data_IF_032110703415
#
_entry.id   IF_032110703415
#
_cell.length_a   1.000
_cell.length_b   1.000
_cell.length_c   1.000
_cell.angle_alpha   90.00
_cell.angle_beta   90.00
_cell.angle_gamma   90.00
#
_symmetry.space_group_name_H-M   'P 1'
#
loop_
_entity.id
_entity.type
_entity.pdbx_description
1 polymer ?
#
# COMPACT_ATOMS: atom_id res chain seq x y z
N UNK A 1 -12.44 -33.91 -20.72
CA UNK A 1 -11.41 -33.43 -19.34
C UNK A 1 -10.90 -31.80 -20.39
N UNK A 2 -11.71 -31.04 -19.94
CA UNK A 2 -11.39 -29.58 -20.51
C UNK A 2 -10.18 -28.88 -19.58
N UNK A 3 -8.94 -28.59 -19.64
CA UNK A 3 -7.33 -28.14 -19.17
C UNK A 3 -7.29 -26.88 -18.99
N UNK A 4 -8.01 -25.62 -19.10
CA UNK A 4 -8.20 -24.50 -18.61
C UNK A 4 -8.96 -24.31 -17.43
N UNK A 5 -7.86 -23.93 -16.86
CA UNK A 5 -8.51 -23.25 -15.12
C UNK A 5 -8.64 -22.07 -15.15
N UNK A 6 -9.76 -21.60 -16.00
CA UNK A 6 -10.09 -20.02 -16.08
C UNK A 6 -10.52 -20.07 -14.35
N UNK A 7 -9.66 -19.15 -13.89
CA UNK A 7 -9.88 -19.03 -12.38
C UNK A 7 -11.39 -18.19 -12.74
N UNK A 8 -12.37 -19.18 -12.46
CA UNK A 8 -13.84 -18.01 -12.66
C UNK A 8 -14.23 -17.10 -11.64
N UNK A 9 -14.01 -16.48 -11.63
CA UNK A 9 -14.46 -14.84 -10.58
C UNK A 9 -13.55 -14.88 -9.84
N UNK A 10 -12.88 -13.51 -9.67
CA UNK A 10 -11.59 -13.34 -8.51
C UNK A 10 -12.98 -13.53 -7.48
N UNK A 11 -12.86 -14.02 -5.98
CA UNK A 11 -14.07 -13.72 -5.26
C UNK A 11 -14.04 -11.89 -4.38
N UNK A 12 -15.37 -11.65 -4.41
CA UNK A 12 -15.54 -10.17 -3.97
C UNK A 12 -14.22 -9.57 -3.42
N UNK A 13 -13.73 -10.38 -2.24
CA UNK A 13 -12.99 -10.56 -1.05
C UNK A 13 -11.76 -9.70 -1.45
N UNK A 14 -11.14 -10.59 -2.53
CA UNK A 14 -10.20 -10.82 -2.83
C UNK A 14 -9.93 -9.24 -4.00
N UNK A 15 -10.95 -8.55 -4.37
CA UNK A 15 -11.16 -7.28 -4.86
C UNK A 15 -10.67 -5.71 -3.97
N UNK A 16 -9.35 -6.21 -3.87
CA UNK A 16 -9.17 -5.01 -3.20
C UNK A 16 -8.00 -4.16 -3.77
N UNK A 17 -7.55 -2.70 -3.37
CA UNK A 17 -6.66 -2.31 -3.68
C UNK A 17 -5.25 -2.75 -3.66
N UNK A 18 -4.99 -3.67 -2.46
CA UNK A 18 -3.47 -4.30 -2.59
C UNK A 18 -3.79 -5.30 -2.06
N UNK A 19 -3.68 -6.82 -2.48
CA UNK A 19 -3.79 -7.83 -1.49
C UNK A 19 -1.86 -8.64 -1.62
N UNK A 20 -1.79 -8.69 0.00
CA UNK A 20 -0.38 -9.46 0.07
C UNK A 20 -0.87 -11.02 0.52
N UNK A 21 0.10 -12.36 -0.03
CA UNK A 21 -0.26 -13.05 0.16
C UNK A 21 1.42 -13.49 1.23
N UNK A 22 2.38 -13.25 1.11
CA UNK A 22 3.00 -13.11 1.81
C UNK A 22 3.73 -12.20 2.35
N UNK A 23 3.66 -11.41 3.76
CA UNK A 23 4.04 -10.49 4.34
C UNK A 23 4.43 -10.71 5.98
N UNK A 24 5.59 -10.90 6.64
CA UNK A 24 5.86 -10.89 7.25
C UNK A 24 6.59 -9.78 8.10
N UNK A 25 6.37 -9.93 9.57
CA UNK A 25 6.55 -8.72 10.16
C UNK A 25 7.29 -9.16 12.02
N UNK A 26 8.62 -8.06 12.08
CA UNK A 26 8.82 -7.97 13.31
C UNK A 26 8.59 -7.29 14.51
N UNK A 27 7.90 -7.17 15.73
CA UNK A 27 7.90 -6.11 16.62
C UNK A 27 8.96 -5.72 16.64
N UNK A 28 8.97 -4.02 17.12
CA UNK A 28 9.86 -3.23 17.87
C UNK A 28 9.52 -2.90 18.81
N UNK A 29 9.79 -3.16 20.43
CA UNK A 29 9.15 -2.78 21.44
C UNK A 29 9.41 -1.19 22.07
N UNK A 30 10.75 -0.84 21.61
CA UNK A 30 11.49 0.18 21.51
C UNK A 30 10.80 1.52 20.90
N UNK A 31 10.55 1.44 19.85
CA UNK A 31 9.37 2.07 18.92
C UNK A 31 8.43 1.34 18.55
N UNK A 32 7.91 0.66 19.01
CA UNK A 32 6.31 0.27 19.08
C UNK A 32 5.50 -0.09 18.10
N UNK A 33 6.14 -0.47 17.39
CA UNK A 33 6.41 -0.41 15.69
C UNK A 33 6.21 -2.10 15.18
N UNK A 34 5.86 -2.47 14.17
CA UNK A 34 5.84 -3.47 13.11
C UNK A 34 6.70 -2.94 12.27
N UNK A 35 8.19 -3.80 11.97
CA UNK A 35 8.39 -3.77 10.51
C UNK A 35 8.73 -4.91 9.83
N UNK A 36 8.58 -4.77 8.35
CA UNK A 36 8.38 -6.01 7.55
C UNK A 36 9.83 -6.36 7.11
N UNK A 37 9.41 -7.74 7.04
CA UNK A 37 11.32 -8.10 6.83
C UNK A 37 10.95 -9.39 5.69
N UNK A 38 12.44 -9.52 4.46
CA UNK A 38 11.92 -10.00 3.73
C UNK A 38 10.93 -9.31 2.49
N UNK A 39 11.06 -10.18 1.27
CA UNK A 39 10.25 -9.70 0.01
C UNK A 39 8.68 -9.77 0.42
N UNK A 40 7.75 -8.87 -0.13
CA UNK A 40 6.91 -9.05 0.13
C UNK A 40 5.74 -9.35 -1.40
N UNK A 41 5.40 -10.66 -0.82
CA UNK A 41 4.69 -11.19 -1.97
C UNK A 41 2.93 -10.52 -2.12
N UNK A 42 2.58 -9.96 -3.61
CA UNK A 42 1.79 -9.49 -3.59
C UNK A 42 0.96 -10.19 -4.47
N UNK A 43 -0.67 -10.75 -4.55
CA UNK A 43 -1.14 -11.54 -5.33
C UNK A 43 -2.09 -10.99 -6.14
N UNK A 44 -2.73 -9.73 -5.92
CA UNK A 44 -4.10 -8.80 -6.61
C UNK A 44 -3.69 -7.50 -6.41
N UNK A 45 -4.20 -6.75 -7.04
CA UNK A 45 -4.15 -5.26 -6.90
C UNK A 45 -5.03 -5.09 -8.12
N UNK A 46 -6.53 -4.23 -6.96
CA UNK A 46 -7.82 -4.41 -7.79
C UNK A 46 -8.77 -5.54 -8.17
N UNK A 47 -8.35 -5.56 -9.64
CA UNK A 47 -8.97 -7.32 -10.15
C UNK A 47 -8.16 -7.81 -10.90
N UNK A 48 -6.79 -7.16 -11.42
CA UNK A 48 -5.47 -8.13 -11.99
C UNK A 48 -4.78 -8.82 -10.37
N UNK A 49 -4.61 -10.25 -11.46
CA UNK A 49 -3.80 -10.71 -10.87
C UNK A 49 -2.07 -10.50 -10.88
N UNK A 50 -1.38 -10.25 -10.09
CA UNK A 50 0.22 -9.67 -10.43
C UNK A 50 1.12 -11.16 -9.76
N UNK A 51 0.71 -11.95 -9.22
CA UNK A 51 1.09 -13.08 -8.06
C UNK A 51 2.62 -12.45 -8.29
N UNK A 52 3.38 -11.77 -8.03
CA UNK A 52 5.11 -11.22 -7.30
C UNK A 52 5.61 -11.09 -6.06
N UNK A 53 6.42 -11.34 -6.03
CA UNK A 53 7.35 -11.09 -4.49
C UNK A 53 8.33 -9.64 -5.67
N UNK A 54 7.94 -8.63 -4.50
CA UNK A 54 8.53 -7.09 -4.62
C UNK A 54 9.77 -7.12 -3.76
N UNK A 55 10.63 -6.38 -3.78
CA UNK A 55 11.06 -5.57 -2.78
C UNK A 55 10.38 -4.57 -1.98
N UNK A 56 10.29 -4.19 -0.94
CA UNK A 56 9.39 -3.65 -0.37
C UNK A 56 9.77 -3.36 1.59
N UNK A 57 9.03 -2.22 1.98
CA UNK A 57 8.93 -1.64 3.55
C UNK A 57 7.85 -1.83 3.80
N UNK A 58 7.15 -2.25 4.58
CA UNK A 58 5.94 -1.89 5.38
C UNK A 58 6.13 -1.70 6.91
N UNK A 59 5.37 -0.55 7.20
CA UNK A 59 5.83 -0.24 8.71
C UNK A 59 4.36 -0.05 9.66
N UNK A 60 3.70 -0.54 10.18
CA UNK A 60 2.92 -0.26 11.44
C UNK A 60 3.53 0.52 12.80
N UNK A 61 3.35 1.44 12.83
CA UNK A 61 3.80 2.27 13.79
C UNK A 61 2.15 2.31 15.02
N UNK A 62 2.42 1.90 16.21
CA UNK A 62 1.47 1.90 16.86
C UNK A 62 1.05 3.31 18.09
N UNK A 63 -0.29 4.09 18.22
CA UNK A 63 0.08 5.36 18.44
C UNK A 63 -1.17 5.28 19.37
N UNK A 64 -1.28 6.22 20.47
CA UNK A 64 -2.46 6.20 21.50
C UNK A 64 -3.48 7.04 20.21
N UNK A 65 -2.72 8.05 19.40
CA UNK A 65 -3.50 9.06 18.79
C UNK A 65 -3.85 8.57 17.46
N UNK A 66 -3.53 6.95 16.91
CA UNK A 66 -3.83 6.74 15.69
C UNK A 66 -2.45 5.86 15.22
N UNK A 67 -2.80 4.63 14.39
CA UNK A 67 -1.70 3.66 14.06
C UNK A 67 -1.68 4.61 12.84
N UNK A 68 -0.13 4.19 12.52
CA UNK A 68 0.52 4.72 11.09
C UNK A 68 0.72 3.48 10.21
N UNK A 69 0.31 3.59 8.88
CA UNK A 69 0.70 2.73 8.06
C UNK A 69 1.33 3.40 6.90
N UNK A 70 2.79 2.59 6.71
CA UNK A 70 3.32 3.35 5.50
C UNK A 70 4.13 2.03 5.00
N UNK A 71 3.77 2.21 3.54
CA UNK A 71 4.03 1.17 2.80
C UNK A 71 4.94 1.85 1.40
N UNK A 72 6.18 0.76 1.30
CA UNK A 72 6.79 1.33 -0.10
C UNK A 72 7.47 0.07 -0.49
N UNK A 73 7.07 -0.02 -2.03
CA UNK A 73 7.36 -1.34 -2.78
C UNK A 73 8.15 -0.72 -3.75
N UNK A 74 9.01 -1.36 -4.37
CA UNK A 74 9.80 -1.44 -5.19
C UNK A 74 9.93 -2.42 -6.72
N UNK A 75 8.82 -1.74 -7.32
CA UNK A 75 9.09 -3.25 -9.02
C UNK A 75 9.69 -3.40 -9.18
N UNK A 76 10.90 -2.06 -9.63
CA UNK A 76 12.13 -2.64 -10.02
C UNK A 76 13.05 -0.80 -9.74
N UNK A 77 14.12 -0.48 -10.13
CA UNK A 77 14.83 0.66 -10.00
C UNK A 77 14.32 1.77 -10.33
N UNK A 78 13.63 1.61 -11.45
CA UNK A 78 12.80 3.23 -11.59
C UNK A 78 11.31 3.25 -11.09
N UNK A 79 10.60 1.94 -10.82
CA UNK A 79 9.50 2.10 -10.63
C UNK A 79 8.95 1.31 -9.29
N UNK A 80 8.67 2.59 -8.48
CA UNK A 80 7.96 2.42 -7.15
C UNK A 80 7.18 3.51 -6.65
N UNK A 81 6.34 2.67 -5.84
CA UNK A 81 5.29 3.46 -5.36
C UNK A 81 5.54 3.49 -3.31
N UNK A 82 4.95 4.96 -3.10
CA UNK A 82 5.01 4.94 -1.48
C UNK A 82 3.40 5.26 -0.86
N UNK A 83 2.93 4.79 -0.01
CA UNK A 83 1.62 5.00 0.88
C UNK A 83 2.11 5.89 2.40
N UNK A 84 1.59 6.48 2.64
CA UNK A 84 1.08 6.86 4.03
C UNK A 84 -0.06 6.76 4.57
N UNK A 85 -0.62 5.96 5.52
CA UNK A 85 -1.86 6.09 5.93
C UNK A 85 -2.23 6.48 7.17
N UNK A 86 -2.98 7.52 7.65
CA UNK A 86 -3.15 7.69 9.12
C UNK A 86 -4.23 8.59 9.17
N UNK A 87 -5.04 7.86 10.26
CA UNK A 87 -6.53 8.57 10.56
C UNK A 87 -7.23 9.05 9.53
N UNK A 88 -7.57 8.34 8.62
CA UNK A 88 -8.43 8.15 7.59
C UNK A 88 -7.64 9.16 6.25
N UNK A 89 -6.54 9.88 6.36
CA UNK A 89 -5.82 10.38 5.69
C UNK A 89 -4.45 9.39 4.76
N UNK A 90 -4.66 8.76 3.67
CA UNK A 90 -3.95 8.60 2.67
C UNK A 90 -2.72 9.26 1.95
N UNK A 91 -2.22 9.16 1.93
CA UNK A 91 -0.69 9.87 1.34
C UNK A 91 0.08 9.08 0.28
N UNK A 92 0.10 9.32 -1.41
CA UNK A 92 0.58 8.43 -2.17
C UNK A 92 1.34 9.18 -3.08
N UNK A 93 2.33 8.70 -3.49
CA UNK A 93 3.32 9.04 -4.29
C UNK A 93 4.31 7.82 -4.97
N UNK A 94 4.45 7.51 -6.52
CA UNK A 94 5.17 6.88 -7.09
C UNK A 94 6.34 7.59 -7.88
N UNK A 95 7.05 6.98 -8.58
CA UNK A 95 8.20 6.96 -9.24
C UNK A 95 7.15 7.61 -11.16
N UNK A 96 5.65 7.11 -11.31
CA UNK A 96 4.80 6.58 -11.79
C UNK A 96 4.53 8.62 -12.04
N UNK A 97 4.54 9.30 -13.00
CA UNK A 97 4.50 10.62 -13.15
C UNK A 97 2.28 10.65 -13.39
N UNK A 98 1.86 9.36 -14.22
CA UNK A 98 0.34 9.59 -14.82
C UNK A 98 -0.13 9.16 -13.27
N UNK A 99 0.23 8.23 -12.46
CA UNK A 99 -0.11 7.74 -10.93
C UNK A 99 -0.20 8.82 -10.24
N UNK A 100 0.78 9.97 -10.26
CA UNK A 100 0.88 11.29 -9.35
C UNK A 100 -0.13 12.29 -9.86
N UNK A 101 -0.30 12.33 -11.78
CA UNK A 101 -1.09 13.32 -11.77
C UNK A 101 -2.31 12.96 -11.90
N UNK A 102 -2.81 11.69 -11.94
CA UNK A 102 -4.51 11.60 -11.45
C UNK A 102 -4.67 11.72 -10.11
N UNK A 103 -3.64 11.57 -8.94
CA UNK A 103 -4.08 11.83 -7.77
C UNK A 103 -4.04 13.69 -7.01
N UNK A 104 -3.73 13.99 -8.48
CA UNK A 104 -3.23 16.03 -8.12
C UNK A 104 -4.07 16.38 -8.70
N UNK A 105 -4.70 15.54 -10.31
CA UNK A 105 -6.15 16.45 -10.92
C UNK A 105 -7.65 15.87 -10.32
N UNK A 106 -7.35 14.71 -9.65
CA UNK A 106 -8.45 14.66 -8.69
C UNK A 106 -9.19 15.24 -8.28
N UNK A 107 -10.03 16.00 -8.03
CA UNK A 107 -10.63 17.14 -7.41
C UNK A 107 -11.25 16.55 -5.79
N UNK A 108 -10.70 17.72 -5.10
CA UNK A 108 -10.80 17.43 -3.46
C UNK A 108 -12.10 16.67 -3.12
N UNK A 109 -13.55 17.33 -3.49
CA UNK A 109 -14.43 16.64 -3.30
C UNK A 109 -14.67 15.19 -3.44
N UNK A 110 -13.81 14.85 -4.46
CA UNK A 110 -13.95 13.31 -5.40
C UNK A 110 -12.46 12.91 -4.95
N UNK A 111 -12.09 13.16 -3.74
CA UNK A 111 -10.61 12.47 -3.31
C UNK A 111 -11.20 11.71 -1.93
N UNK A 112 -12.20 11.75 -1.54
CA UNK A 112 -12.80 10.48 -0.50
C UNK A 112 -13.08 9.19 -1.34
N UNK A 113 -12.83 8.02 -0.80
CA UNK A 113 -12.95 7.27 -0.83
C UNK A 113 -14.34 6.43 -0.64
N UNK A 114 -14.64 5.98 -1.92
CA UNK A 114 -16.43 5.74 -1.53
C UNK A 114 -16.64 4.38 0.18
N UNK A 115 -16.98 4.76 1.16
CA UNK A 115 -17.24 3.48 1.71
C UNK A 115 -17.69 2.37 1.38
N UNK A 116 -16.99 1.20 1.35
CA UNK A 116 -17.53 0.04 1.20
C UNK A 116 -18.14 -0.16 3.02
N UNK A 117 -19.55 -1.08 2.52
CA UNK A 117 -20.22 -1.67 4.02
C UNK A 117 -19.15 -2.28 4.75
N UNK A 118 -18.97 -1.58 6.14
CA UNK A 118 -18.13 -1.91 7.62
C UNK A 118 -16.70 -1.21 7.16
N UNK A 119 -16.41 -0.47 6.25
CA UNK A 119 -14.94 0.49 6.09
C UNK A 119 -15.58 1.68 6.14
N UNK A 120 -14.42 2.78 6.82
CA UNK A 120 -14.53 3.55 7.31
C UNK A 120 -13.83 4.45 5.94
N UNK A 121 -14.61 5.32 5.20
CA UNK A 121 -13.95 6.34 4.15
C UNK A 121 -12.84 6.90 4.81
N UNK A 122 -11.88 7.23 3.74
CA UNK A 122 -10.49 7.80 3.89
C UNK A 122 -10.33 9.13 2.76
N UNK A 123 -9.97 9.79 3.14
CA UNK A 123 -9.34 10.91 2.03
C UNK A 123 -8.00 10.36 1.53
N UNK A 124 -7.42 10.67 0.19
CA UNK A 124 -6.52 10.33 -0.20
C UNK A 124 -6.07 11.40 -0.81
N UNK A 125 -4.22 11.73 -1.18
CA UNK A 125 -4.09 12.96 -1.06
C UNK A 125 -2.59 12.93 -1.76
N UNK A 126 -1.89 13.36 -2.96
CA UNK A 126 -0.29 13.40 -3.38
C UNK A 126 0.86 13.50 -2.15
N UNK A 127 1.53 13.12 -2.23
CA UNK A 127 2.36 12.79 -1.04
C UNK A 127 3.68 13.69 -1.49
N UNK A 128 4.59 13.59 -0.67
CA UNK A 128 6.14 13.90 -1.47
C UNK A 128 7.61 13.07 -1.23
N UNK A 129 8.01 13.18 -1.87
CA UNK A 129 9.45 12.80 -1.97
C UNK A 129 10.61 12.39 -0.70
N UNK A 130 10.65 13.47 -0.11
CA UNK A 130 11.00 13.46 0.93
C UNK A 130 10.34 12.63 2.17
N UNK A 131 9.32 12.50 2.29
CA UNK A 131 8.41 11.27 3.42
C UNK A 131 9.08 9.99 2.95
N UNK A 132 9.18 9.62 1.34
CA UNK A 132 9.41 8.07 0.91
C UNK A 132 10.99 8.37 1.49
N UNK A 133 11.93 9.11 1.28
CA UNK A 133 13.45 9.15 1.46
C UNK A 133 13.39 8.94 3.28
N UNK A 134 13.13 9.96 3.74
CA UNK A 134 12.96 9.87 5.21
C UNK A 134 12.17 8.18 5.73
N UNK A 135 11.58 8.01 5.50
CA UNK A 135 11.04 6.53 5.58
C UNK A 135 12.23 5.66 5.46
N UNK A 136 12.79 5.51 4.36
CA UNK A 136 13.68 4.56 3.94
C UNK A 136 14.72 4.52 4.86
N UNK A 137 15.17 5.91 5.15
CA UNK A 137 16.62 5.74 5.67
C UNK A 137 16.34 5.37 7.27
N UNK A 138 14.83 5.86 7.69
CA UNK A 138 14.55 5.19 9.18
C UNK A 138 14.23 4.04 9.61
N UNK A 139 13.86 2.89 8.12
CA UNK A 139 13.48 1.96 8.16
C UNK A 139 14.60 0.80 8.31
N UNK A 140 15.97 1.27 7.74
CA UNK A 140 16.95 0.29 8.07
C UNK A 140 17.91 0.77 9.41
N UNK A 141 17.55 2.08 10.45
CA UNK A 141 17.95 2.53 11.98
C UNK A 141 16.74 1.03 12.57
#
# INVERSE_FOLDING_TARGET
>A
ANLYGEIKKLPDELKKSIVFNDLKFKWDDKNKRYKSFGKLGIVNIDKEQVNKYVEGKVEIIKKRSGDILTIYLEIDRNNWYFFTYTRGIMQAISSDNDFNTAIQETKPDKRKSKAEKGQEPYQFMYSTERKKTDFLRKFDD
#
